data_IF_767636398530
#
_entry.id   IF_767636398530
#
_cell.length_a   1.000
_cell.length_b   1.000
_cell.length_c   1.000
_cell.angle_alpha   90.00
_cell.angle_beta   90.00
_cell.angle_gamma   90.00
#
_symmetry.space_group_name_H-M   'P 1'
#
loop_
_entity.id
_entity.type
_entity.pdbx_description
1 polymer ?
#
# COMPACT_ATOMS: atom_id res chain seq x y z
N UNK A 1 23.24 30.48 40.10
CA UNK A 1 23.24 30.13 38.45
C UNK A 1 21.78 29.28 38.56
N UNK A 2 20.83 29.65 37.88
CA UNK A 2 19.84 28.71 37.94
C UNK A 2 19.67 28.36 36.09
N UNK A 3 19.63 26.68 36.07
CA UNK A 3 20.01 26.02 35.17
C UNK A 3 19.08 25.75 34.01
N UNK A 4 19.47 26.17 32.82
CA UNK A 4 18.94 26.31 31.25
C UNK A 4 19.03 25.03 31.03
N UNK A 5 18.05 24.55 31.46
CA UNK A 5 17.45 22.62 31.10
C UNK A 5 16.22 22.79 29.83
N UNK A 6 15.49 23.77 30.08
CA UNK A 6 14.17 24.14 29.41
C UNK A 6 14.62 24.15 28.07
N UNK A 7 15.21 25.00 27.29
CA UNK A 7 15.78 25.14 26.19
C UNK A 7 16.24 24.00 25.17
N UNK A 8 16.92 23.07 25.77
CA UNK A 8 17.78 21.96 25.40
C UNK A 8 16.64 20.62 25.07
N UNK A 9 15.46 20.28 25.95
CA UNK A 9 14.49 19.66 25.60
C UNK A 9 13.34 19.83 24.88
N UNK A 10 13.09 21.04 24.57
CA UNK A 10 12.28 21.81 23.52
C UNK A 10 13.08 21.73 22.11
N UNK A 11 14.14 21.67 21.96
CA UNK A 11 15.32 21.04 20.85
C UNK A 11 15.34 20.15 20.31
N UNK A 12 15.58 18.83 21.32
CA UNK A 12 15.26 17.50 21.13
C UNK A 12 14.35 17.11 20.43
N UNK A 13 12.80 17.60 20.93
CA UNK A 13 11.40 17.36 20.55
C UNK A 13 11.45 17.80 19.18
N UNK A 14 12.00 19.13 18.64
CA UNK A 14 11.57 19.74 17.71
C UNK A 14 12.61 18.81 16.36
N UNK A 15 13.74 18.36 17.21
CA UNK A 15 14.23 17.42 16.22
C UNK A 15 14.22 16.03 16.03
N UNK A 16 13.28 15.50 16.59
CA UNK A 16 12.72 13.97 16.50
C UNK A 16 11.27 14.23 15.89
N UNK A 17 11.04 15.14 15.98
CA UNK A 17 9.68 15.33 15.08
C UNK A 17 9.63 15.90 13.63
N UNK A 18 11.33 16.27 13.16
CA UNK A 18 11.22 16.67 12.16
C UNK A 18 12.39 15.42 11.33
N UNK A 19 12.97 14.55 12.41
CA UNK A 19 13.64 13.17 11.53
C UNK A 19 12.78 12.18 11.66
N UNK A 20 11.43 12.00 12.27
CA UNK A 20 10.36 11.33 11.69
C UNK A 20 9.52 11.54 11.22
N UNK A 21 9.57 12.60 10.77
CA UNK A 21 8.67 13.08 9.57
C UNK A 21 9.09 13.25 8.51
N UNK A 22 10.72 13.50 8.25
CA UNK A 22 11.51 13.05 7.45
C UNK A 22 11.57 11.88 6.85
N UNK A 23 11.23 10.99 7.59
CA UNK A 23 11.53 9.50 7.28
C UNK A 23 10.23 8.54 6.52
N UNK A 24 8.95 9.49 7.04
CA UNK A 24 7.53 8.98 6.37
C UNK A 24 7.28 9.28 4.99
N UNK A 25 8.07 10.88 5.05
CA UNK A 25 7.91 11.38 3.66
C UNK A 25 8.56 10.66 2.89
N UNK A 26 9.73 10.28 3.16
CA UNK A 26 10.86 9.74 1.96
C UNK A 26 10.24 8.28 1.80
N UNK A 27 9.71 7.52 2.74
CA UNK A 27 9.43 6.42 2.52
C UNK A 27 7.88 5.86 1.58
N UNK A 28 7.02 7.08 1.51
CA UNK A 28 6.14 7.16 0.60
C UNK A 28 6.49 7.76 -0.54
N UNK A 29 7.58 8.58 -0.43
CA UNK A 29 7.82 8.61 -1.95
C UNK A 29 8.65 8.01 -2.70
N UNK A 30 9.41 6.79 -1.90
CA UNK A 30 9.78 5.36 -2.32
C UNK A 30 8.87 4.48 -2.66
N UNK A 31 7.64 4.24 -2.15
CA UNK A 31 6.88 3.41 -2.52
C UNK A 31 5.84 3.80 -3.78
N UNK A 32 5.65 5.45 -4.00
CA UNK A 32 5.53 6.24 -4.59
C UNK A 32 5.85 5.64 -5.94
N UNK A 33 7.24 5.79 -6.11
CA UNK A 33 7.72 5.69 -7.20
C UNK A 33 8.69 4.33 -7.80
N UNK A 34 7.79 3.14 -6.87
CA UNK A 34 7.79 1.76 -6.97
C UNK A 34 6.22 1.35 -7.88
N UNK A 35 5.73 2.10 -7.20
CA UNK A 35 4.29 1.78 -7.77
C UNK A 35 3.79 2.40 -9.37
N UNK A 36 4.62 3.80 -9.40
CA UNK A 36 4.92 3.98 -10.49
C UNK A 36 5.02 3.44 -11.87
N UNK A 37 6.34 3.32 -11.43
CA UNK A 37 7.36 2.52 -12.31
C UNK A 37 6.51 0.96 -12.49
N UNK A 38 5.65 0.34 -11.99
CA UNK A 38 5.12 -1.00 -12.28
C UNK A 38 3.69 -0.65 -12.89
N UNK A 39 3.11 0.49 -12.87
CA UNK A 39 1.85 0.79 -14.18
C UNK A 39 2.39 0.67 -15.77
N UNK A 40 3.20 0.46 -16.11
CA UNK A 40 3.48 0.18 -17.55
C UNK A 40 2.78 -1.65 -17.78
N UNK A 41 3.30 -2.30 -16.65
CA UNK A 41 3.24 -3.66 -16.36
C UNK A 41 2.28 -4.07 -15.94
N UNK A 42 1.02 -3.54 -14.54
CA UNK A 42 0.33 -4.34 -14.62
C UNK A 42 -0.84 -2.95 -14.67
N UNK A 43 -1.78 -3.56 -15.98
CA UNK A 43 -2.57 -2.74 -16.62
C UNK A 43 -4.31 -3.04 -15.84
N UNK A 44 -4.61 -2.30 -15.37
CA UNK A 44 -6.22 -2.64 -14.67
C UNK A 44 -6.63 -2.84 -15.92
N UNK A 45 -8.16 -3.99 -15.92
CA UNK A 45 -8.64 -4.50 -16.84
C UNK A 45 -8.09 -5.23 -18.10
N UNK A 46 -6.72 -5.42 -18.28
CA UNK A 46 -6.60 -5.81 -19.34
C UNK A 46 -5.42 -7.02 -18.89
N UNK A 47 -4.20 -6.80 -17.86
CA UNK A 47 -3.25 -7.49 -17.49
C UNK A 47 -3.90 -8.87 -16.72
N UNK A 48 -3.96 -9.91 -17.14
CA UNK A 48 -4.41 -11.81 -16.53
C UNK A 48 -3.40 -11.70 -15.02
N UNK A 49 -3.84 -12.83 -14.64
CA UNK A 49 -3.46 -13.43 -13.22
C UNK A 49 -2.12 -14.23 -13.94
N UNK A 50 -2.45 -14.79 -15.02
CA UNK A 50 -1.15 -15.63 -15.52
C UNK A 50 0.46 -14.96 -16.26
N UNK A 51 -0.45 -13.65 -16.88
CA UNK A 51 0.82 -12.69 -17.13
C UNK A 51 1.83 -12.04 -16.10
N UNK A 52 0.42 -11.62 -15.46
CA UNK A 52 1.14 -11.53 -13.92
C UNK A 52 2.45 -12.10 -13.10
N UNK A 53 1.90 -13.46 -13.28
CA UNK A 53 2.68 -15.08 -12.56
C UNK A 53 3.48 -15.36 -13.16
N UNK A 54 4.12 -14.95 -14.89
CA UNK A 54 5.27 -15.39 -15.71
C UNK A 54 5.71 -13.94 -15.64
N UNK A 55 5.62 -12.90 -15.52
CA UNK A 55 6.31 -11.67 -15.49
C UNK A 55 7.26 -11.61 -14.04
N UNK A 56 6.35 -11.54 -13.06
CA UNK A 56 6.58 -11.29 -11.61
C UNK A 56 7.05 -12.97 -10.66
N UNK A 57 7.05 -13.76 -11.05
CA UNK A 57 7.53 -15.50 -11.20
C UNK A 57 6.37 -15.83 -9.61
N UNK A 58 6.63 -16.98 -9.25
CA UNK A 58 5.97 -17.31 -8.34
C UNK A 58 5.13 -16.79 -6.95
N UNK A 59 4.08 -16.37 -6.50
CA UNK A 59 3.49 -15.66 -5.72
C UNK A 59 4.04 -16.23 -4.21
N UNK A 60 4.11 -15.32 -3.32
CA UNK A 60 4.47 -16.08 -1.97
C UNK A 60 3.16 -16.54 -1.33
N UNK A 61 2.05 -15.74 -1.66
CA UNK A 61 1.06 -15.71 -1.33
C UNK A 61 -0.39 -15.72 -1.98
N UNK A 62 -1.69 -16.54 -1.76
CA UNK A 62 -2.48 -16.40 -2.58
C UNK A 62 -4.15 -15.92 -1.67
N UNK A 63 -4.60 -14.77 -1.83
CA UNK A 63 -5.69 -14.18 -1.29
C UNK A 63 -6.96 -15.10 -1.78
N UNK A 64 -7.86 -16.07 -1.02
CA UNK A 64 -8.63 -16.99 -1.77
C UNK A 64 -9.58 -16.31 -2.22
N UNK A 65 -10.11 -16.72 -3.30
CA UNK A 65 -11.64 -16.83 -4.02
C UNK A 65 -12.59 -16.89 -3.59
N UNK A 66 -13.14 -15.88 -2.44
CA UNK A 66 -14.30 -15.78 -1.63
C UNK A 66 -15.16 -14.68 -2.73
N UNK A 67 -15.48 -15.64 -3.76
CA UNK A 67 -17.03 -15.13 -5.12
C UNK A 67 -16.52 -13.92 -5.64
N UNK A 68 -15.87 -13.15 -5.17
CA UNK A 68 -15.90 -11.49 -5.55
C UNK A 68 -14.08 -11.07 -6.32
N UNK A 69 -13.08 -11.65 -5.42
CA UNK A 69 -12.21 -11.13 -5.63
C UNK A 69 -10.92 -11.66 -5.49
N UNK A 70 -9.99 -11.85 -6.23
CA UNK A 70 -8.67 -12.86 -5.08
C UNK A 70 -7.78 -12.03 -5.42
N UNK A 71 -6.56 -12.14 -4.61
CA UNK A 71 -5.27 -12.05 -4.88
C UNK A 71 -3.62 -12.32 -4.87
N UNK A 72 -2.92 -12.00 -5.42
CA UNK A 72 -1.35 -12.37 -5.22
C UNK A 72 -0.95 -11.80 -4.56
N UNK A 73 0.43 -11.86 -3.91
CA UNK A 73 1.20 -11.43 -2.94
C UNK A 73 2.47 -11.52 -3.03
N UNK A 74 3.13 -10.64 -3.52
CA UNK A 74 4.56 -10.86 -3.08
C UNK A 74 5.31 -10.07 -2.02
N UNK A 75 6.10 -10.97 -1.46
CA UNK A 75 6.64 -9.90 0.06
C UNK A 75 7.98 -10.07 -0.23
N UNK A 76 8.57 -9.18 0.92
CA UNK A 76 9.71 -9.18 0.61
C UNK A 76 10.99 -8.68 -0.56
N UNK A 77 10.22 -7.89 -1.10
CA UNK A 77 10.57 -7.60 -2.79
C UNK A 77 10.29 -8.35 -3.83
N UNK A 78 9.94 -10.19 -2.97
CA UNK A 78 10.31 -11.25 -4.23
C UNK A 78 9.77 -10.72 -5.70
N UNK A 79 8.96 -9.98 -6.28
CA UNK A 79 8.39 -9.54 -7.50
C UNK A 79 10.05 -9.13 -8.49
N UNK A 80 10.92 -8.56 -7.32
CA UNK A 80 12.03 -8.10 -8.30
C UNK A 80 13.56 -9.04 -7.38
N UNK A 81 13.37 -9.42 -6.62
CA UNK A 81 14.56 -9.98 -6.00
C UNK A 81 15.15 -11.36 -6.03
N UNK A 82 13.63 -12.38 -6.58
CA UNK A 82 13.76 -13.58 -6.66
C UNK A 82 12.83 -14.16 -7.71
N UNK A 83 12.90 -12.95 -8.79
CA UNK A 83 12.63 -12.99 -10.53
C UNK A 83 13.51 -13.87 -10.99
N UNK A 84 13.32 -13.83 -12.23
CA UNK A 84 14.46 -14.18 -13.55
C UNK A 84 15.74 -13.01 -13.81
N UNK A 85 16.37 -13.15 -14.40
CA UNK A 85 17.48 -12.38 -14.53
C UNK A 85 16.88 -11.70 -15.65
N UNK A 86 16.02 -11.82 -16.80
CA UNK A 86 15.50 -11.51 -17.90
C UNK A 86 14.66 -10.55 -17.46
N UNK A 87 13.64 -11.20 -16.37
CA UNK A 87 12.71 -10.01 -16.35
C UNK A 87 13.22 -8.98 -15.02
N UNK A 88 14.28 -9.26 -14.48
CA UNK A 88 15.12 -8.27 -13.59
C UNK A 88 15.79 -7.02 -14.37
N UNK A 89 16.00 -7.50 -15.74
CA UNK A 89 16.43 -6.83 -16.58
C UNK A 89 15.41 -6.00 -17.05
N UNK A 90 13.81 -6.44 -16.92
CA UNK A 90 13.39 -5.43 -17.75
C UNK A 90 12.85 -4.37 -16.01
N UNK A 91 12.74 -5.17 -15.16
CA UNK A 91 12.30 -3.90 -14.07
C UNK A 91 13.15 -3.14 -13.98
N UNK A 92 14.64 -3.20 -14.16
CA UNK A 92 15.91 -2.16 -13.77
C UNK A 92 16.13 -0.90 -14.69
N UNK A 93 15.05 -1.48 -16.00
CA UNK A 93 14.42 -0.22 -16.77
C UNK A 93 13.87 0.24 -16.33
N UNK A 94 12.32 0.18 -15.71
CA UNK A 94 11.21 0.70 -14.96
C UNK A 94 11.77 1.42 -13.65
N UNK A 95 12.07 0.84 -13.09
CA UNK A 95 12.80 1.27 -11.52
C UNK A 95 13.73 2.38 -11.78
N UNK A 96 13.27 3.45 -11.24
CA UNK A 96 14.66 4.75 -11.20
C UNK A 96 15.79 4.11 -9.84
N UNK A 97 17.09 4.96 -11.20
CA UNK A 97 18.18 4.28 -10.43
C UNK A 97 18.62 4.66 -8.29
N UNK A 98 17.36 5.98 -8.26
CA UNK A 98 17.61 5.58 -6.75
C UNK A 98 17.32 4.81 -5.98
N UNK A 99 15.87 3.90 -6.56
CA UNK A 99 15.09 2.73 -5.81
C UNK A 99 16.49 1.44 -6.33
N UNK A 100 16.98 1.30 -7.19
CA UNK A 100 17.70 0.18 -7.45
C UNK A 100 18.81 0.15 -6.24
N UNK A 101 19.87 1.76 -5.70
CA UNK A 101 20.39 1.48 -5.15
C UNK A 101 20.16 1.40 -3.31
N UNK A 102 18.57 1.34 -3.64
CA UNK A 102 18.41 0.77 -1.88
C UNK A 102 17.45 -0.52 -1.95
N UNK A 103 18.58 -1.63 -2.22
CA UNK A 103 18.13 -2.66 -2.21
C UNK A 103 17.06 -3.56 -1.15
N UNK A 104 17.94 -3.10 0.29
CA UNK A 104 17.31 -3.11 1.60
C UNK A 104 15.95 -2.89 1.41
N UNK A 105 15.11 -1.35 1.22
CA UNK A 105 14.71 -0.87 0.82
C UNK A 105 12.92 -1.25 0.23
N UNK A 106 14.16 -2.25 -0.79
CA UNK A 106 13.09 -3.42 -1.59
C UNK A 106 12.79 -4.57 -1.09
N UNK A 107 13.54 -5.40 0.10
CA UNK A 107 13.18 -5.92 0.88
C UNK A 107 11.73 -5.91 1.72
N UNK A 108 11.90 -4.43 2.10
CA UNK A 108 10.67 -4.23 2.54
C UNK A 108 9.16 -4.03 2.17
N UNK A 109 9.39 -3.88 0.93
CA UNK A 109 8.14 -3.64 -0.24
C UNK A 109 7.05 -5.16 -0.22
N UNK A 110 5.68 -5.26 -0.59
CA UNK A 110 4.98 -5.64 -0.31
C UNK A 110 4.32 -5.46 -1.74
N UNK A 111 3.90 -6.38 -2.11
CA UNK A 111 3.54 -5.97 -3.91
C UNK A 111 1.80 -7.29 -3.83
N UNK A 112 0.91 -6.36 -3.87
CA UNK A 112 -0.25 -7.19 -3.89
C UNK A 112 -0.97 -6.85 -4.79
N UNK A 113 -1.70 -8.01 -6.04
CA UNK A 113 -2.33 -7.63 -7.05
C UNK A 113 -3.88 -8.53 -6.82
N UNK A 114 -5.15 -7.29 -6.92
CA UNK A 114 -6.24 -7.99 -7.03
C UNK A 114 -6.65 -8.30 -8.35
N UNK A 115 -7.34 -9.23 -8.77
CA UNK A 115 -8.27 -10.05 -9.70
C UNK A 115 -9.85 -10.44 -9.32
N UNK A 116 -10.25 -10.26 -10.65
CA UNK A 116 -11.77 -10.46 -10.85
C UNK A 116 -12.04 -12.13 -10.94
N UNK A 117 -13.37 -12.60 -10.64
CA UNK A 117 -13.25 -14.17 -11.12
C UNK A 117 -13.12 -14.55 -12.47
N UNK A 118 -12.85 -13.71 -13.21
CA UNK A 118 -12.18 -14.32 -14.63
C UNK A 118 -10.52 -13.62 -14.91
N UNK A 119 -10.02 -13.24 -13.92
CA UNK A 119 -8.81 -13.40 -13.68
C UNK A 119 -8.23 -12.24 -14.21
N UNK A 120 -8.74 -11.19 -14.17
CA UNK A 120 -8.28 -9.98 -14.62
C UNK A 120 -8.02 -8.62 -13.59
N UNK A 121 -7.07 -7.77 -13.67
CA UNK A 121 -6.94 -6.61 -12.61
C UNK A 121 -7.93 -5.91 -12.19
N UNK A 122 -8.39 -5.21 -11.30
CA UNK A 122 -9.61 -4.89 -11.02
C UNK A 122 -9.65 -3.07 -10.47
N UNK A 123 -8.64 -2.71 -10.07
CA UNK A 123 -8.81 -1.54 -10.79
C UNK A 123 -7.15 -0.52 -9.59
N UNK A 124 -6.55 -1.54 -8.90
CA UNK A 124 -4.96 -0.86 -8.22
C UNK A 124 -4.65 -2.29 -7.64
N UNK A 125 -3.24 -2.04 -8.21
CA UNK A 125 -2.50 -3.13 -6.97
C UNK A 125 -1.92 -2.38 -6.17
N UNK A 126 -1.50 -3.00 -4.87
CA UNK A 126 -1.16 -2.30 -3.69
C UNK A 126 0.39 -2.64 -3.68
N UNK A 127 0.84 -1.40 -3.56
CA UNK A 127 2.91 -1.62 -3.12
C UNK A 127 2.53 -0.65 -1.72
N UNK A 128 3.52 -1.61 -0.53
CA UNK A 128 3.52 -0.90 0.72
C UNK A 128 4.69 -1.46 1.04
N UNK A 129 5.45 -0.35 1.91
CA UNK A 129 6.40 -1.30 2.88
C UNK A 129 5.64 -2.18 4.02
N UNK A 130 6.44 -3.12 4.29
CA UNK A 130 6.36 -4.08 5.56
C UNK A 130 6.72 -3.01 7.07
N UNK A 131 5.54 -2.02 7.24
CA UNK A 131 5.65 -2.07 8.72
C UNK A 131 5.29 -3.34 9.17
N UNK A 132 6.62 -3.99 10.05
CA UNK A 132 5.75 -5.33 10.81
C UNK A 132 4.87 -4.73 11.15
N UNK A 133 3.71 -5.44 11.02
CA UNK A 133 1.92 -5.16 11.44
C UNK A 133 2.25 -4.74 12.86
N UNK A 134 1.58 -3.85 13.04
CA UNK A 134 1.53 -3.11 14.62
C UNK A 134 0.61 -4.41 15.10
N UNK A 135 1.14 -4.96 15.90
CA UNK A 135 0.88 -6.20 17.38
C UNK A 135 -0.71 -5.58 16.98
N UNK A 136 -1.43 -6.27 16.19
CA UNK A 136 -2.67 -6.50 16.32
C UNK A 136 -3.38 -6.17 18.05
N UNK A 137 -3.40 -5.53 18.60
CA UNK A 137 -3.59 -5.64 19.93
C UNK A 137 -5.29 -4.81 19.63
N UNK A 138 -6.20 -6.06 20.13
CA UNK A 138 -7.62 -6.08 19.75
C UNK A 138 -8.26 -4.83 20.66
N UNK A 139 -7.23 -4.07 22.22
CA UNK A 139 -7.88 -2.81 22.40
C UNK A 139 -7.29 -1.70 22.23
N UNK A 140 -6.25 -1.86 20.93
CA UNK A 140 -5.75 -0.61 20.65
C UNK A 140 -6.57 0.71 20.33
N UNK A 141 -7.99 0.19 19.80
CA UNK A 141 -8.98 1.38 19.79
C UNK A 141 -9.48 1.18 20.78
N UNK A 142 -9.91 2.78 21.96
CA UNK A 142 -10.36 2.84 23.23
C UNK A 142 -11.90 2.54 22.00
N UNK A 143 -13.34 1.97 23.70
CA UNK A 143 -14.80 1.58 23.21
C UNK A 143 -15.01 2.77 22.18
N UNK A 144 -15.13 4.11 22.89
CA UNK A 144 -15.30 5.24 21.79
C UNK A 144 -15.00 5.40 20.37
N UNK A 145 -13.87 5.23 20.13
CA UNK A 145 -13.28 5.12 18.52
C UNK A 145 -13.87 4.63 17.79
N UNK A 146 -13.88 2.91 18.76
CA UNK A 146 -14.77 1.87 18.23
C UNK A 146 -16.31 1.84 17.47
N UNK A 147 -16.84 2.78 18.43
CA UNK A 147 -18.11 2.94 18.50
C UNK A 147 -18.60 4.03 17.41
N UNK A 148 -17.60 4.66 17.43
CA UNK A 148 -17.61 6.08 16.42
C UNK A 148 -17.14 5.81 14.75
N UNK A 149 -16.63 4.79 14.85
CA UNK A 149 -16.21 4.02 13.51
C UNK A 149 -17.19 2.96 13.01
N UNK A 150 -18.19 2.55 13.61
CA UNK A 150 -19.28 1.30 13.36
C UNK A 150 -20.01 2.41 13.25
N UNK A 151 -20.31 3.27 13.70
CA UNK A 151 -21.44 4.33 13.66
C UNK A 151 -21.07 5.00 12.37
N UNK A 152 -20.00 5.51 12.10
CA UNK A 152 -19.69 6.12 10.72
C UNK A 152 -19.46 4.96 9.25
N UNK A 153 -19.32 3.77 9.62
CA UNK A 153 -19.61 2.95 8.89
C UNK A 153 -21.33 2.63 8.48
N UNK A 154 -21.92 2.51 9.60
CA UNK A 154 -23.36 2.25 9.41
C UNK A 154 -23.83 3.30 8.78
N UNK A 155 -23.49 4.50 8.98
CA UNK A 155 -23.97 5.73 8.74
C UNK A 155 -24.39 5.57 6.99
N UNK A 156 -22.53 5.69 6.56
CA UNK A 156 -22.49 5.73 5.67
C UNK A 156 -23.15 4.42 4.07
N UNK A 157 -23.04 3.11 4.79
CA UNK A 157 -24.02 2.05 4.69
C UNK A 157 -25.49 1.97 4.44
N UNK A 158 -26.00 2.88 5.35
CA UNK A 158 -27.91 3.14 5.25
C UNK A 158 -28.01 3.95 4.12
N UNK A 159 -26.98 5.78 4.00
CA UNK A 159 -27.38 6.48 3.39
C UNK A 159 -26.99 5.91 1.46
N UNK A 160 -26.18 4.89 1.29
CA UNK A 160 -25.98 4.58 -0.33
C UNK A 160 -26.74 3.00 -0.11
N UNK A 161 -27.76 2.43 0.61
CA UNK A 161 -28.20 1.16 0.95
C UNK A 161 -29.35 0.99 -0.28
N UNK A 162 -29.40 2.28 -0.95
CA UNK A 162 -30.29 2.14 -1.83
C UNK A 162 -29.96 2.93 -3.37
N UNK A 163 -28.76 3.08 -3.81
CA UNK A 163 -28.93 3.83 -4.36
C UNK A 163 -27.44 3.42 -5.13
N UNK A 164 -27.69 3.05 -6.79
CA UNK A 164 -26.69 2.49 -7.55
C UNK A 164 -25.41 3.13 -7.34
N UNK A 165 -24.47 2.39 -8.08
CA UNK A 165 -23.32 2.70 -7.78
C UNK A 165 -22.95 4.29 -8.94
N UNK A 166 -23.49 4.48 -9.87
CA UNK A 166 -23.63 5.73 -10.63
C UNK A 166 -24.34 6.97 -9.62
N UNK A 167 -25.27 6.91 -8.72
CA UNK A 167 -26.19 7.83 -7.74
C UNK A 167 -25.29 8.06 -6.80
N UNK A 168 -24.54 6.99 -6.31
CA UNK A 168 -23.10 7.05 -5.13
C UNK A 168 -22.47 7.93 -5.79
N UNK A 169 -21.56 7.41 -6.52
CA UNK A 169 -20.37 8.47 -7.56
C UNK A 169 -20.91 9.96 -7.62
N UNK A 170 -22.20 10.61 -7.99
CA UNK A 170 -22.77 11.16 -8.78
C UNK A 170 -22.83 12.18 -6.80
N UNK A 171 -23.84 11.68 -5.73
CA UNK A 171 -23.74 12.15 -5.10
C UNK A 171 -22.50 12.54 -3.92
N UNK A 172 -21.17 12.02 -4.07
CA UNK A 172 -19.79 12.16 -3.39
C UNK A 172 -19.59 13.17 -4.03
N UNK A 173 -19.57 13.13 -5.52
CA UNK A 173 -18.77 14.33 -6.45
C UNK A 173 -19.69 15.57 -6.23
N UNK A 174 -21.13 15.60 -6.12
CA UNK A 174 -21.89 17.11 -5.71
C UNK A 174 -21.47 17.12 -4.52
N UNK A 175 -21.17 16.66 -3.07
CA UNK A 175 -21.21 17.00 -1.71
C UNK A 175 -19.98 17.35 -1.69
N UNK A 176 -18.93 17.26 -2.16
CA UNK A 176 -17.57 17.99 -2.40
C UNK A 176 -16.88 19.28 -2.99
#
# INVERSE_FOLDING_TARGET
>A
MKSNKVPRLLYIIIFTIFLTGCSSITEKMFVFHVERSLNPVIIPYRSTEKEMREFFGKPDFVISKKNRFYGITYYNGSYYLKNTEEHKEILKKLLPKKVLKREDELKETILTIYFDPVDRVVSKYGIRKYMAPPEYDPNALTPEEKEEMEAKEKKLRDEFRDLSPLEVLNKIILDM
#
